data_IF_624356615998
#
_entry.id   IF_624356615998
#
_cell.length_a   1.000
_cell.length_b   1.000
_cell.length_c   1.000
_cell.angle_alpha   90.00
_cell.angle_beta   90.00
_cell.angle_gamma   90.00
#
_symmetry.space_group_name_H-M   'P 1'
#
loop_
_entity.id
_entity.type
_entity.pdbx_description
1 polymer ?
#
# COMPACT_ATOMS: atom_id res chain seq x y z
N UNK A 1 -51.48 -42.00 36.11
CA UNK A 1 -51.26 -42.18 35.01
C UNK A 1 -49.80 -42.13 34.78
N UNK A 2 -48.99 -43.38 34.75
CA UNK A 2 -49.32 -44.23 33.87
C UNK A 2 -48.09 -43.95 33.01
N UNK A 3 -46.60 -44.09 33.45
CA UNK A 3 -45.43 -44.00 32.53
C UNK A 3 -45.52 -45.14 31.99
N UNK A 4 -44.61 -44.56 30.32
CA UNK A 4 -44.38 -45.60 29.56
C UNK A 4 -42.78 -45.87 29.20
N UNK A 5 -42.73 -46.86 29.53
CA UNK A 5 -41.33 -47.32 28.99
C UNK A 5 -40.88 -47.41 27.51
N UNK A 6 -39.69 -47.70 27.37
CA UNK A 6 -39.24 -47.61 25.84
C UNK A 6 -38.81 -48.92 25.89
N UNK A 7 -38.89 -49.71 24.66
CA UNK A 7 -38.39 -51.22 24.95
C UNK A 7 -36.64 -51.07 24.17
N UNK A 8 -36.05 -52.03 24.59
CA UNK A 8 -34.55 -52.19 23.94
C UNK A 8 -34.49 -53.14 22.58
N UNK A 9 -34.13 -52.36 21.96
CA UNK A 9 -33.94 -52.45 20.59
C UNK A 9 -32.62 -53.15 19.82
N UNK A 10 -32.87 -54.61 19.37
CA UNK A 10 -31.79 -55.49 19.37
C UNK A 10 -30.56 -55.32 18.53
N UNK A 11 -29.40 -55.77 18.80
CA UNK A 11 -28.07 -55.68 18.04
C UNK A 11 -28.28 -56.15 16.30
N UNK A 12 -27.94 -56.05 15.69
CA UNK A 12 -27.85 -56.85 14.21
C UNK A 12 -26.51 -57.72 14.30
N UNK A 13 -26.45 -59.19 13.90
CA UNK A 13 -25.51 -59.76 13.96
C UNK A 13 -24.54 -59.52 12.89
N UNK A 14 -23.31 -60.09 13.59
CA UNK A 14 -22.02 -59.86 12.60
C UNK A 14 -22.13 -60.69 11.86
N UNK A 15 -21.81 -60.53 10.28
CA UNK A 15 -21.16 -62.03 9.40
C UNK A 15 -20.18 -62.47 9.18
N UNK A 16 -20.31 -63.32 9.59
CA UNK A 16 -19.15 -64.56 9.61
C UNK A 16 -18.06 -64.87 8.14
N UNK A 17 -16.65 -64.36 8.34
CA UNK A 17 -16.06 -65.08 7.23
C UNK A 17 -15.42 -64.75 6.38
N UNK A 18 -14.32 -63.80 6.15
CA UNK A 18 -13.66 -63.67 4.77
C UNK A 18 -12.18 -64.58 5.19
N UNK A 19 -11.74 -65.38 4.29
CA UNK A 19 -10.66 -66.30 4.09
C UNK A 19 -9.43 -65.03 3.90
N UNK A 20 -8.11 -65.58 5.02
CA UNK A 20 -7.04 -65.14 4.43
C UNK A 20 -6.49 -64.01 3.13
N UNK A 21 -6.15 -62.65 3.70
CA UNK A 21 -5.11 -62.00 2.80
C UNK A 21 -3.80 -62.09 3.73
N UNK A 22 -3.01 -62.68 3.24
CA UNK A 22 -1.57 -62.87 3.44
C UNK A 22 -1.29 -60.79 4.15
N UNK A 23 -0.75 -61.16 5.59
CA UNK A 23 0.91 -60.30 5.57
C UNK A 23 0.90 -59.29 4.54
N UNK A 24 0.21 -58.47 5.32
CA UNK A 24 0.68 -56.62 5.53
C UNK A 24 0.57 -56.27 6.39
N UNK A 25 1.86 -56.33 6.87
CA UNK A 25 2.40 -55.48 8.20
C UNK A 25 1.95 -54.28 8.15
N UNK A 26 1.23 -53.87 9.32
CA UNK A 26 0.66 -52.57 9.45
C UNK A 26 2.03 -51.29 9.67
N UNK A 27 2.32 -50.64 8.88
CA UNK A 27 3.35 -49.74 9.21
C UNK A 27 3.07 -49.17 9.97
N UNK A 28 4.20 -48.31 11.22
CA UNK A 28 3.65 -47.32 12.39
C UNK A 28 2.90 -46.18 11.79
N UNK A 29 2.10 -46.15 11.88
CA UNK A 29 1.39 -44.66 12.14
C UNK A 29 2.42 -43.38 12.09
N UNK A 30 3.72 -44.10 12.82
CA UNK A 30 4.45 -42.43 14.14
C UNK A 30 5.58 -41.91 12.77
N UNK A 31 5.67 -42.57 11.51
CA UNK A 31 6.79 -42.09 10.89
C UNK A 31 6.77 -41.22 9.73
N UNK A 32 5.04 -40.17 9.31
CA UNK A 32 4.40 -39.49 8.52
C UNK A 32 4.71 -38.06 9.34
N UNK A 33 5.19 -37.70 10.29
CA UNK A 33 4.78 -36.28 10.78
C UNK A 33 6.15 -35.79 11.20
N UNK A 34 7.51 -36.09 10.42
CA UNK A 34 8.45 -35.94 10.48
C UNK A 34 9.03 -34.63 9.48
N UNK A 35 7.97 -34.07 8.77
CA UNK A 35 8.55 -32.91 7.76
C UNK A 35 7.65 -31.42 7.86
N UNK A 36 7.19 -31.32 9.18
CA UNK A 36 6.43 -30.05 9.37
C UNK A 36 7.69 -28.96 9.75
N UNK A 37 8.52 -28.59 8.63
CA UNK A 37 9.50 -27.67 8.58
C UNK A 37 8.38 -26.66 9.43
N UNK A 38 9.24 -26.32 10.74
CA UNK A 38 8.35 -24.46 11.77
C UNK A 38 8.62 -23.29 10.60
N UNK A 39 7.29 -23.10 10.11
CA UNK A 39 6.94 -22.06 9.45
C UNK A 39 7.14 -21.00 10.40
N UNK A 40 8.37 -20.84 10.39
CA UNK A 40 9.12 -19.66 11.38
C UNK A 40 9.21 -18.39 10.57
N UNK A 41 8.17 -17.98 10.18
CA UNK A 41 7.66 -16.36 9.70
C UNK A 41 8.43 -15.60 10.12
N UNK A 42 9.66 -15.26 9.84
CA UNK A 42 10.79 -13.97 10.22
C UNK A 42 10.14 -13.07 11.72
N UNK A 43 9.81 -13.43 12.57
CA UNK A 43 9.61 -12.30 13.79
C UNK A 43 9.72 -11.38 13.07
N UNK A 44 8.86 -10.00 12.74
CA UNK A 44 9.24 -8.68 12.35
C UNK A 44 10.64 -8.06 13.78
N UNK A 45 11.81 -7.64 12.69
CA UNK A 45 12.62 -7.59 13.85
C UNK A 45 11.98 -6.02 14.38
N UNK A 46 12.62 -6.01 15.86
CA UNK A 46 12.66 -4.68 16.28
C UNK A 46 13.41 -3.70 15.59
N UNK A 47 12.44 -2.38 15.48
CA UNK A 47 13.26 -1.01 14.83
C UNK A 47 14.77 -0.99 16.05
N UNK A 48 15.46 -0.80 15.33
CA UNK A 48 16.54 -0.02 15.75
C UNK A 48 16.45 1.43 16.93
N UNK A 49 17.15 1.60 17.82
CA UNK A 49 16.99 2.90 18.83
C UNK A 49 17.34 3.77 17.43
N UNK A 50 18.58 4.03 17.19
CA UNK A 50 18.79 4.98 16.27
C UNK A 50 18.06 5.34 15.27
N UNK A 51 17.01 4.08 14.64
CA UNK A 51 16.12 4.32 13.85
C UNK A 51 15.35 5.00 14.47
N UNK A 52 14.60 4.32 15.78
CA UNK A 52 13.16 5.28 15.73
C UNK A 52 13.51 6.85 15.97
N UNK A 53 14.96 7.34 16.60
CA UNK A 53 15.47 8.15 16.86
C UNK A 53 15.52 9.30 15.69
N UNK A 54 16.05 8.66 14.73
CA UNK A 54 16.51 9.78 13.18
C UNK A 54 14.98 9.51 13.00
N UNK A 55 14.08 8.33 12.66
CA UNK A 55 12.76 8.54 12.09
C UNK A 55 12.28 9.96 12.69
N UNK A 56 12.08 10.07 14.12
CA UNK A 56 11.27 10.88 14.80
C UNK A 56 11.81 12.33 14.62
N UNK A 57 13.06 12.99 14.55
CA UNK A 57 13.89 13.79 14.39
C UNK A 57 13.28 14.38 12.81
N UNK A 58 13.23 12.91 11.85
CA UNK A 58 12.40 13.41 10.19
C UNK A 58 11.35 13.91 10.21
N UNK A 59 10.13 13.56 11.06
CA UNK A 59 8.53 13.81 11.24
C UNK A 59 8.63 15.06 11.66
N UNK A 60 9.60 15.25 12.82
CA UNK A 60 9.89 16.81 13.13
C UNK A 60 9.87 18.10 12.56
N UNK A 61 11.28 17.86 11.58
CA UNK A 61 11.44 18.50 10.42
C UNK A 61 10.71 18.60 9.27
N UNK A 62 9.55 17.26 8.72
CA UNK A 62 8.98 17.13 7.83
C UNK A 62 7.49 18.49 8.82
N UNK A 63 7.11 18.05 9.20
CA UNK A 63 6.53 19.06 10.09
C UNK A 63 6.44 20.44 10.35
N UNK A 64 7.96 20.93 10.65
CA UNK A 64 8.06 21.86 10.67
C UNK A 64 8.16 22.70 9.84
N UNK A 65 8.84 21.97 7.95
CA UNK A 65 8.90 22.56 7.01
C UNK A 65 7.52 22.93 5.92
N UNK A 66 6.65 21.51 6.40
CA UNK A 66 5.62 21.63 5.77
C UNK A 66 4.45 22.42 6.22
N UNK A 67 4.42 22.98 7.47
CA UNK A 67 3.92 24.42 8.07
C UNK A 67 4.43 26.00 7.68
N UNK A 68 5.60 25.57 7.82
CA UNK A 68 6.32 26.92 7.39
C UNK A 68 6.64 27.06 5.76
N UNK A 69 6.87 26.57 4.73
CA UNK A 69 7.28 26.39 3.45
C UNK A 69 6.31 25.42 3.47
N UNK A 70 5.17 24.95 3.05
CA UNK A 70 4.60 23.91 2.40
C UNK A 70 4.69 23.54 0.84
N UNK A 71 4.76 24.88 0.23
CA UNK A 71 5.07 24.53 -1.89
C UNK A 71 6.15 24.51 -1.82
N UNK A 72 7.21 24.77 -1.56
CA UNK A 72 8.83 24.44 -1.28
C UNK A 72 9.02 22.40 -0.85
N UNK A 73 8.53 22.75 0.45
CA UNK A 73 8.72 21.03 0.74
C UNK A 73 7.78 20.30 0.10
N UNK A 74 6.85 20.46 -0.70
CA UNK A 74 6.29 19.82 -1.95
C UNK A 74 7.01 19.51 -2.84
N UNK A 75 7.73 20.58 -3.45
CA UNK A 75 8.33 20.62 -4.82
C UNK A 75 9.29 20.04 -4.27
N UNK A 76 10.52 20.40 -3.26
CA UNK A 76 11.57 19.64 -3.02
C UNK A 76 11.47 18.23 -2.97
N UNK A 77 10.00 17.90 -2.36
CA UNK A 77 9.92 16.42 -1.86
C UNK A 77 9.29 15.33 -2.99
N UNK A 78 8.50 16.05 -3.89
CA UNK A 78 8.40 15.36 -4.98
C UNK A 78 9.57 15.00 -6.03
N UNK A 79 10.45 16.40 -6.24
CA UNK A 79 11.73 15.86 -7.32
C UNK A 79 12.62 15.16 -6.03
N UNK A 80 12.95 15.20 -5.06
CA UNK A 80 14.38 14.19 -4.84
C UNK A 80 13.45 12.87 -4.10
N UNK A 81 12.23 12.78 -4.04
CA UNK A 81 11.53 11.37 -3.24
C UNK A 81 10.82 10.83 -4.70
N UNK A 82 9.80 11.56 -5.10
CA UNK A 82 9.11 10.85 -5.95
C UNK A 82 9.32 9.78 -6.69
N UNK A 83 10.48 9.88 -7.42
CA UNK A 83 10.61 8.53 -8.14
C UNK A 83 11.54 7.60 -7.39
N UNK A 84 11.76 7.51 -6.24
CA UNK A 84 12.58 6.84 -5.67
C UNK A 84 11.39 6.20 -4.38
N UNK A 85 10.36 7.01 -3.83
CA UNK A 85 9.50 5.78 -3.36
C UNK A 85 8.32 5.20 -4.04
N UNK A 86 8.56 5.51 -5.31
CA UNK A 86 7.86 4.61 -6.15
C UNK A 86 8.24 3.68 -6.32
N UNK A 87 9.63 3.51 -6.97
CA UNK A 87 10.41 2.09 -6.97
C UNK A 87 10.52 1.56 -5.51
N UNK A 88 11.12 1.86 -4.74
CA UNK A 88 11.37 1.51 -3.06
C UNK A 88 9.73 0.58 -2.91
N UNK A 89 8.15 1.38 -3.36
CA UNK A 89 6.65 0.65 -2.81
C UNK A 89 6.77 -0.20 -3.96
N UNK A 90 6.83 -0.52 -5.33
CA UNK A 90 6.53 -1.36 -6.42
C UNK A 90 7.57 -2.69 -5.84
N UNK A 91 8.68 -2.56 -5.36
CA UNK A 91 9.80 -3.80 -5.08
C UNK A 91 8.49 -4.43 -4.00
N UNK A 92 8.83 -3.18 -2.68
CA UNK A 92 8.12 -3.85 -2.05
C UNK A 92 6.62 -4.91 -2.20
N UNK A 93 5.72 -4.47 -2.99
CA UNK A 93 4.34 -5.32 -3.70
C UNK A 93 5.16 -6.28 -4.13
N UNK A 94 6.12 -6.28 -5.12
CA UNK A 94 6.37 -6.99 -6.04
C UNK A 94 6.97 -8.34 -4.83
N UNK A 95 7.71 -8.38 -4.33
CA UNK A 95 8.15 -9.24 -3.55
C UNK A 95 7.21 -9.67 -2.52
N UNK A 96 6.38 -8.90 -1.74
CA UNK A 96 5.74 -9.69 -0.42
C UNK A 96 4.64 -10.14 -1.27
N UNK A 97 3.79 -9.30 -2.70
CA UNK A 97 2.25 -10.13 -3.04
C UNK A 97 2.45 -10.35 -4.50
N UNK A 98 3.10 -11.16 -4.81
CA UNK A 98 3.30 -11.59 -6.25
C UNK A 98 2.92 -13.14 -6.19
N UNK A 99 3.63 -13.69 -4.83
CA UNK A 99 4.12 -15.30 -4.65
C UNK A 99 2.39 -15.81 -4.04
N UNK A 100 1.46 -14.62 -3.65
CA UNK A 100 0.24 -14.95 -2.74
C UNK A 100 -1.10 -14.55 -4.11
N UNK A 101 -0.76 -13.61 -5.41
CA UNK A 101 -1.48 -13.59 -6.06
C UNK A 101 -1.98 -14.31 -7.14
N UNK A 102 -2.64 -14.98 -7.30
CA UNK A 102 -2.84 -15.53 -8.60
C UNK A 102 -3.02 -14.96 -9.45
N UNK A 103 -2.22 -15.73 -10.81
CA UNK A 103 -1.71 -15.51 -12.14
C UNK A 103 -2.94 -14.39 -12.78
N UNK A 104 -3.97 -15.15 -13.23
CA UNK A 104 -4.94 -14.51 -13.54
C UNK A 104 -5.42 -13.34 -13.29
N UNK A 105 -5.59 -12.78 -11.79
CA UNK A 105 -5.46 -11.50 -11.62
C UNK A 105 -4.59 -10.79 -11.55
N UNK A 106 -3.38 -10.79 -11.51
CA UNK A 106 -1.97 -10.35 -12.05
C UNK A 106 -2.04 -10.01 -13.13
N UNK A 107 -2.41 -11.12 -14.53
CA UNK A 107 -2.75 -10.17 -15.87
C UNK A 107 -3.56 -9.51 -15.82
N UNK A 108 -5.17 -9.30 -15.07
CA UNK A 108 -5.92 -8.77 -14.96
C UNK A 108 -5.76 -7.36 -14.58
N UNK A 109 -5.00 -7.16 -13.36
CA UNK A 109 -4.48 -5.71 -12.69
C UNK A 109 -3.52 -4.95 -13.92
N UNK A 110 -2.65 -5.79 -14.36
CA UNK A 110 -2.01 -5.16 -15.47
C UNK A 110 -2.26 -4.98 -16.70
N UNK A 111 -3.08 -5.84 -17.39
CA UNK A 111 -3.99 -4.65 -18.38
C UNK A 111 -4.90 -3.49 -17.70
N UNK A 112 -5.51 -3.38 -17.09
CA UNK A 112 -6.10 -2.62 -16.22
C UNK A 112 -5.45 -0.88 -15.90
N UNK A 113 -4.13 -1.39 -15.09
CA UNK A 113 -3.09 -0.12 -15.09
C UNK A 113 -2.63 0.03 -16.30
N UNK A 114 -2.31 -0.94 -17.18
CA UNK A 114 -1.55 -0.74 -18.43
C UNK A 114 -2.54 0.63 -19.10
N UNK A 115 -4.06 0.13 -19.50
CA UNK A 115 -5.41 1.19 -19.88
C UNK A 115 -5.09 2.49 -19.30
N UNK A 116 -4.82 2.55 -17.61
CA UNK A 116 -4.22 4.22 -17.15
C UNK A 116 -3.21 4.52 -17.69
N UNK A 117 -2.09 3.68 -17.57
CA UNK A 117 -0.98 4.42 -17.80
C UNK A 117 -0.93 4.99 -19.19
N UNK A 118 -1.12 3.97 -20.40
CA UNK A 118 -1.48 4.40 -22.06
C UNK A 118 -2.29 5.45 -21.82
N UNK A 119 -3.45 5.66 -21.44
CA UNK A 119 -4.17 6.92 -21.44
C UNK A 119 -3.34 7.97 -21.43
N UNK A 120 -2.63 8.08 -19.59
CA UNK A 120 -1.95 9.29 -19.73
C UNK A 120 -1.07 9.40 -20.23
N UNK A 121 0.08 8.45 -20.67
CA UNK A 121 0.72 8.79 -21.48
C UNK A 121 0.36 9.56 -23.36
N UNK A 122 -0.60 9.25 -24.01
CA UNK A 122 -1.36 9.66 -25.09
C UNK A 122 -1.51 11.09 -24.56
N UNK A 123 -2.58 11.64 -23.54
CA UNK A 123 -2.07 12.88 -23.07
C UNK A 123 -1.35 13.56 -22.84
N UNK A 124 0.18 13.11 -22.05
CA UNK A 124 1.36 13.65 -21.91
C UNK A 124 1.61 14.13 -23.97
N UNK A 125 1.33 13.29 -24.22
CA UNK A 125 2.06 13.34 -25.96
C UNK A 125 1.00 14.28 -26.57
N UNK A 126 0.21 14.75 -25.93
CA UNK A 126 -1.10 15.60 -26.85
C UNK A 126 -1.69 14.94 -27.61
N UNK A 127 -1.68 13.55 -27.43
CA UNK A 127 -2.77 12.52 -28.73
C UNK A 127 -3.68 12.56 -28.35
N UNK A 128 -4.53 12.53 -27.38
CA UNK A 128 -5.79 12.71 -26.73
C UNK A 128 -6.17 12.66 -25.22
N UNK A 129 -6.84 12.88 -24.73
CA UNK A 129 -7.47 13.38 -23.31
C UNK A 129 -8.33 12.52 -22.54
N UNK A 130 -8.17 11.71 -21.74
CA UNK A 130 -8.70 10.70 -20.88
C UNK A 130 -9.46 11.21 -20.18
N UNK A 131 -11.11 10.85 -19.98
CA UNK A 131 -11.92 11.82 -19.00
C UNK A 131 -11.61 11.06 -17.94
N UNK A 132 -11.42 11.87 -16.84
CA UNK A 132 -11.44 11.88 -15.69
C UNK A 132 -12.59 10.56 -15.07
N UNK A 133 -13.88 10.16 -15.47
CA UNK A 133 -14.29 8.98 -15.46
C UNK A 133 -13.83 8.16 -16.12
N UNK A 134 -13.42 7.98 -16.90
CA UNK A 134 -12.65 6.75 -17.46
C UNK A 134 -11.79 5.87 -16.92
N UNK A 135 -10.62 7.45 -16.66
CA UNK A 135 -9.80 6.85 -15.82
C UNK A 135 -10.57 6.33 -14.16
N UNK A 136 -11.14 6.53 -13.58
CA UNK A 136 -11.89 6.02 -12.09
C UNK A 136 -12.74 4.86 -12.70
N UNK A 137 -13.12 4.95 -13.74
CA UNK A 137 -13.98 3.63 -13.82
C UNK A 137 -13.05 2.35 -13.97
N UNK A 138 -11.76 2.39 -14.63
CA UNK A 138 -10.41 1.37 -14.64
C UNK A 138 -10.00 1.08 -13.22
N UNK A 139 -9.66 2.28 -12.11
CA UNK A 139 -9.47 2.04 -10.84
C UNK A 139 -10.60 1.22 -9.87
N UNK A 140 -12.16 1.49 -10.66
CA UNK A 140 -13.68 1.04 -9.83
C UNK A 140 -13.28 -0.37 -10.67
N UNK A 141 -12.86 -0.50 -11.74
CA UNK A 141 -12.25 -2.60 -11.88
C UNK A 141 -11.68 -2.80 -11.39
N UNK A 142 -10.49 -1.99 -10.93
CA UNK A 142 -9.36 -2.65 -9.86
C UNK A 142 -9.68 -3.03 -8.63
N UNK A 143 -10.36 -1.71 -7.95
CA UNK A 143 -11.06 -2.20 -6.62
C UNK A 143 -11.97 -3.34 -6.94
N UNK A 144 -12.76 -3.66 -8.05
CA UNK A 144 -14.07 -4.89 -7.81
C UNK A 144 -13.55 -5.97 -8.02
N UNK A 145 -12.09 -6.40 -8.91
CA UNK A 145 -11.44 -7.38 -8.64
C UNK A 145 -10.65 -8.00 -7.31
N UNK A 146 -10.66 -7.37 -6.37
CA UNK A 146 -10.56 -7.71 -4.80
C UNK A 146 -11.62 -8.68 -4.33
N UNK A 147 -12.69 -8.41 -5.07
CA UNK A 147 -14.32 -9.29 -4.71
C UNK A 147 -13.86 -10.95 -5.22
N UNK A 148 -12.94 -11.25 -6.45
CA UNK A 148 -12.94 -12.49 -7.06
C UNK A 148 -11.69 -13.62 -6.27
N UNK A 149 -11.00 -12.80 -5.52
CA UNK A 149 -9.81 -13.40 -4.45
C UNK A 149 -10.47 -14.62 -3.67
N UNK A 150 -9.92 -15.32 -3.99
CA UNK A 150 -10.71 -17.04 -3.33
C UNK A 150 -10.33 -16.97 -1.69
N UNK A 151 -11.35 -17.39 -0.43
CA UNK A 151 -10.80 -17.34 0.50
C UNK A 151 -11.71 -16.00 1.35
N UNK A 152 -11.65 -15.07 0.73
CA UNK A 152 -12.11 -13.77 1.15
C UNK A 152 -13.06 -13.72 1.99
N UNK A 153 -13.12 -13.95 3.28
CA UNK A 153 -14.12 -13.79 4.73
C UNK A 153 -15.44 -12.61 4.05
N UNK A 154 -16.24 -13.26 4.17
CA UNK A 154 -17.65 -12.20 4.16
C UNK A 154 -17.60 -11.01 4.85
N UNK A 155 -16.82 -10.56 5.95
CA UNK A 155 -16.49 -9.19 6.43
C UNK A 155 -15.73 -8.47 5.14
N UNK A 156 -14.77 -8.96 5.04
CA UNK A 156 -13.53 -8.57 4.20
C UNK A 156 -14.33 -8.32 2.25
N UNK A 157 -14.94 -9.19 1.82
CA UNK A 157 -15.87 -8.74 0.81
C UNK A 157 -17.03 -8.23 0.65
N UNK A 158 -17.72 -7.30 2.18
CA UNK A 158 -18.60 -6.64 2.61
C UNK A 158 -17.77 -5.48 2.16
N UNK A 159 -16.55 -5.31 2.78
CA UNK A 159 -15.43 -4.03 3.06
C UNK A 159 -14.90 -3.20 1.97
N UNK A 160 -14.84 -4.71 0.30
CA UNK A 160 -14.66 -4.38 -0.35
C UNK A 160 -15.77 -4.03 -1.54
N UNK A 161 -17.05 -4.11 -1.30
CA UNK A 161 -18.20 -4.03 -2.22
C UNK A 161 -18.61 -2.48 -1.69
N UNK A 162 -18.19 -1.75 -0.01
CA UNK A 162 -18.45 -1.09 0.21
C UNK A 162 -17.65 0.29 -0.45
N UNK A 163 -16.04 -0.05 -0.37
CA UNK A 163 -15.31 0.73 -1.21
C UNK A 163 -16.03 0.53 -2.46
N UNK A 164 -16.15 -0.39 -3.28
CA UNK A 164 -16.59 -0.23 -4.70
C UNK A 164 -17.67 0.98 -4.98
N UNK A 165 -18.81 0.76 -4.09
CA UNK A 165 -19.74 1.52 -4.16
C UNK A 165 -19.70 2.86 -4.14
N UNK A 166 -18.81 3.41 -3.04
CA UNK A 166 -18.27 4.42 -2.69
C UNK A 166 -17.37 5.33 -3.95
N UNK A 167 -16.76 4.47 -4.56
CA UNK A 167 -16.10 4.66 -5.17
C UNK A 167 -16.78 4.94 -6.31
N UNK A 168 -17.54 4.10 -7.28
CA UNK A 168 -19.00 4.45 -8.11
C UNK A 168 -19.61 5.55 -8.15
N UNK A 169 -20.21 5.71 -6.94
CA UNK A 169 -20.88 7.04 -6.55
C UNK A 169 -20.06 8.31 -6.80
N UNK A 170 -18.73 8.69 -6.34
CA UNK A 170 -17.50 8.98 -6.49
C UNK A 170 -17.85 9.93 -7.81
N UNK A 171 -17.47 8.71 -8.69
CA UNK A 171 -17.34 8.65 -10.41
C UNK A 171 -18.36 9.43 -10.92
N UNK A 172 -19.80 9.07 -10.82
CA UNK A 172 -20.78 9.51 -11.30
C UNK A 172 -20.97 10.72 -10.70
N UNK A 173 -21.18 11.22 -9.56
CA UNK A 173 -21.18 12.53 -8.54
C UNK A 173 -20.50 13.35 -9.13
N UNK A 174 -19.31 13.01 -8.80
CA UNK A 174 -18.11 14.15 -7.93
C UNK A 174 -16.63 13.52 -8.34
N UNK A 175 -16.20 13.17 -9.78
CA UNK A 175 -14.96 12.70 -10.28
C UNK A 175 -13.47 13.48 -10.08
N UNK A 176 -13.80 14.65 -9.62
CA UNK A 176 -12.81 15.34 -9.71
C UNK A 176 -12.38 15.42 -8.00
N UNK A 177 -13.37 15.67 -7.56
CA UNK A 177 -13.39 15.47 -5.79
C UNK A 177 -12.46 14.42 -5.53
N UNK A 178 -13.40 12.84 -6.11
CA UNK A 178 -13.16 11.57 -5.88
C UNK A 178 -11.15 11.43 -6.09
N UNK A 179 -10.56 11.85 -6.92
CA UNK A 179 -9.55 11.92 -7.76
C UNK A 179 -8.80 13.11 -6.26
N UNK A 180 -9.29 13.77 -6.21
CA UNK A 180 -8.45 14.61 -4.85
C UNK A 180 -8.64 13.62 -2.95
N UNK A 181 -9.88 12.83 -2.88
CA UNK A 181 -10.04 11.85 -2.04
C UNK A 181 -9.06 10.80 -2.11
N UNK A 182 -8.97 10.50 -3.33
CA UNK A 182 -8.23 9.29 -3.55
C UNK A 182 -6.61 9.63 -2.92
N UNK A 183 -6.62 10.62 -3.85
CA UNK A 183 -5.16 11.45 -3.72
C UNK A 183 -4.72 11.45 -1.98
N UNK A 184 -5.75 12.34 -0.97
CA UNK A 184 -5.42 12.61 0.09
C UNK A 184 -4.94 10.82 0.84
N UNK A 185 -6.37 9.80 0.76
CA UNK A 185 -6.07 8.53 0.76
C UNK A 185 -5.11 7.64 0.39
N UNK A 186 -4.47 7.85 -0.58
CA UNK A 186 -3.22 6.70 -0.81
C UNK A 186 -1.44 7.36 -0.28
N UNK A 187 -2.18 8.43 0.75
CA UNK A 187 -0.90 8.83 1.89
C UNK A 187 -1.45 7.89 3.05
N UNK A 188 -2.19 7.16 3.49
CA UNK A 188 -2.41 6.13 4.09
C UNK A 188 -2.23 4.68 3.91
N UNK A 189 -1.72 4.40 2.68
CA UNK A 189 -1.56 2.91 2.05
C UNK A 189 -0.49 2.80 3.14
N UNK A 190 0.75 3.15 3.46
CA UNK A 190 2.02 2.83 4.33
C UNK A 190 1.16 2.12 6.03
N UNK A 191 0.70 2.70 6.31
CA UNK A 191 -0.58 2.17 7.48
C UNK A 191 -0.96 0.88 6.86
N UNK A 192 -2.20 0.59 6.04
CA UNK A 192 -2.38 -0.80 5.51
C UNK A 192 -1.36 -1.35 5.29
N UNK A 193 -0.43 -1.11 4.62
CA UNK A 193 1.08 -2.29 4.60
C UNK A 193 1.86 -2.58 5.90
N UNK A 194 1.59 -1.63 6.63
CA UNK A 194 1.92 -1.68 8.50
C UNK A 194 0.95 -3.16 8.53
N UNK A 195 -0.17 -2.72 8.78
CA UNK A 195 -1.40 -3.82 9.26
C UNK A 195 -1.07 -5.24 9.20
N UNK A 196 -0.59 -5.13 7.61
CA UNK A 196 -0.68 -6.44 6.79
C UNK A 196 0.91 -6.93 7.42
N UNK A 197 1.67 -6.50 7.81
CA UNK A 197 3.23 -6.72 8.38
C UNK A 197 3.39 -7.08 9.55
N UNK A 198 2.59 -6.06 10.07
CA UNK A 198 2.66 -6.69 12.09
C UNK A 198 1.59 -7.30 12.66
N UNK A 199 1.51 -8.21 13.29
CA UNK A 199 0.78 -8.67 14.71
C UNK A 199 0.75 -8.43 15.77
N UNK A 200 -0.51 -8.97 16.42
CA UNK A 200 -1.07 -8.91 17.97
C UNK A 200 -0.94 -7.57 18.30
N UNK A 201 0.03 -7.22 19.38
CA UNK A 201 -0.07 -5.97 20.36
C UNK A 201 1.09 -5.06 19.69
N UNK A 202 2.06 -5.68 18.75
CA UNK A 202 2.76 -4.67 17.94
C UNK A 202 2.33 -3.83 16.87
N UNK A 203 0.89 -4.90 15.56
CA UNK A 203 0.57 -3.80 14.97
C UNK A 203 -0.65 -3.04 15.80
N UNK A 204 -1.19 -3.12 16.79
CA UNK A 204 -2.13 -2.02 17.41
C UNK A 204 -1.31 -1.39 17.99
N UNK A 205 0.18 -1.33 18.44
CA UNK A 205 0.91 0.31 19.11
C UNK A 205 1.17 0.36 17.62
N UNK A 206 1.72 0.21 16.55
CA UNK A 206 2.24 0.68 15.41
C UNK A 206 1.22 1.81 14.40
N UNK A 207 -0.44 0.78 14.73
CA UNK A 207 -1.44 1.72 13.93
C UNK A 207 -1.61 2.95 14.83
N UNK A 208 -1.82 3.14 16.36
CA UNK A 208 -1.83 3.65 17.19
C UNK A 208 -1.00 4.97 17.15
N UNK A 209 0.24 4.89 16.73
CA UNK A 209 1.21 5.74 16.79
C UNK A 209 1.54 6.20 15.11
N UNK A 210 0.91 5.64 14.35
CA UNK A 210 0.53 5.91 12.76
C UNK A 210 -0.57 6.71 12.52
N UNK A 211 -1.97 6.91 13.52
CA UNK A 211 -3.15 7.11 13.63
C UNK A 211 -2.77 8.59 14.18
N UNK A 212 -1.91 8.83 15.27
CA UNK A 212 -1.15 10.04 15.65
C UNK A 212 -0.62 10.68 14.81
N UNK A 213 0.33 10.50 13.75
CA UNK A 213 0.99 10.78 12.91
C UNK A 213 0.37 10.81 11.34
N UNK A 214 -0.37 10.32 11.34
CA UNK A 214 -1.26 10.33 10.01
C UNK A 214 -2.43 11.09 10.03
N UNK A 215 -2.96 11.37 10.91
CA UNK A 215 -3.97 12.23 10.94
C UNK A 215 -3.99 13.26 12.29
N UNK A 216 -3.44 12.80 13.51
CA UNK A 216 -3.42 13.66 14.77
C UNK A 216 -2.69 15.25 14.49
N UNK A 217 -0.88 14.67 13.48
CA UNK A 217 -0.27 16.04 13.20
C UNK A 217 -0.80 16.65 12.27
N UNK A 218 -1.70 15.90 10.76
CA UNK A 218 -2.08 16.88 10.26
C UNK A 218 -3.54 17.58 10.70
N UNK A 219 -4.45 17.28 11.72
CA UNK A 219 -5.32 18.26 11.98
C UNK A 219 -4.43 19.34 12.95
N UNK A 220 -3.32 19.12 14.03
CA UNK A 220 -2.65 20.26 14.14
C UNK A 220 -2.16 21.17 13.49
N UNK A 221 -1.98 20.69 12.08
CA UNK A 221 -1.62 21.98 11.10
C UNK A 221 -2.84 22.39 10.74
N UNK A 222 -3.97 21.50 10.21
CA UNK A 222 -4.89 22.38 9.78
C UNK A 222 -5.78 23.29 11.06
N UNK A 223 -5.54 23.09 12.33
CA UNK A 223 -5.53 23.95 13.29
C UNK A 223 -5.16 25.48 13.18
N UNK A 224 -3.70 25.05 12.87
CA UNK A 224 -2.89 26.37 12.55
C UNK A 224 -1.82 26.51 13.41
N UNK A 225 -1.69 25.22 14.61
CA UNK A 225 -1.26 25.50 15.90
C UNK A 225 0.66 25.48 15.38
N UNK A 226 1.55 24.77 14.79
CA UNK A 226 2.74 24.87 14.26
C UNK A 226 3.09 26.37 13.43
N UNK A 227 1.81 26.71 12.55
CA UNK A 227 2.14 28.49 11.60
C UNK A 227 2.14 29.29 13.39
N UNK A 228 0.91 29.28 14.48
CA UNK A 228 1.52 30.09 14.81
C UNK A 228 2.71 30.35 15.96
N UNK A 229 3.67 29.13 16.34
CA UNK A 229 4.85 29.68 16.61
C UNK A 229 6.05 29.76 15.74
N UNK A 230 5.69 29.28 13.99
CA UNK A 230 7.25 29.09 13.47
C UNK A 230 6.99 30.42 12.50
N UNK A 231 5.68 30.82 12.61
CA UNK A 231 5.14 31.66 11.22
C UNK A 231 4.98 31.00 9.89
N UNK A 232 4.35 31.72 9.26
CA UNK A 232 4.14 31.11 7.69
C UNK A 232 4.95 32.08 6.83
N UNK A 233 6.05 31.37 6.10
CA UNK A 233 6.78 32.11 4.79
C UNK A 233 6.14 31.69 3.64
N UNK A 234 5.92 32.62 2.64
CA UNK A 234 5.75 33.36 1.78
C UNK A 234 6.89 32.65 0.63
N UNK A 235 8.20 32.21 0.86
CA UNK A 235 9.13 31.66 0.59
C UNK A 235 9.21 31.44 -0.73
N UNK A 236 9.83 31.51 -1.82
CA UNK A 236 9.67 31.27 -3.77
C UNK A 236 9.86 29.64 -3.39
N UNK A 237 8.56 28.91 -4.01
CA UNK A 237 9.11 27.70 -4.19
C UNK A 237 9.87 27.50 -5.25
N UNK A 238 10.86 26.73 -5.67
CA UNK A 238 11.95 26.32 -6.57
C UNK A 238 10.60 25.97 -7.66
N UNK A 239 11.69 25.89 -8.83
CA UNK A 239 11.03 25.06 -10.33
C UNK A 239 9.49 25.98 -10.83
N UNK A 240 9.53 27.38 -10.32
CA UNK A 240 8.58 28.30 -10.78
C UNK A 240 6.89 27.59 -10.40
N UNK A 241 6.94 26.61 -9.47
CA UNK A 241 5.25 26.33 -8.84
C UNK A 241 4.40 27.44 -8.37
N UNK A 242 3.48 27.30 -8.42
CA UNK A 242 2.62 28.04 -8.07
C UNK A 242 1.33 27.54 -7.24
N UNK A 243 1.69 27.97 -5.66
CA UNK A 243 0.32 27.53 -4.54
C UNK A 243 -1.24 27.48 -5.88
N UNK A 244 -1.85 28.04 -6.45
CA UNK A 244 -3.22 28.23 -6.91
C UNK A 244 -3.26 26.68 -7.77
N UNK A 245 -2.03 26.16 -8.60
CA UNK A 245 -2.21 25.14 -9.29
C UNK A 245 -2.24 24.21 -8.71
N UNK A 246 -1.59 23.88 -7.80
CA UNK A 246 -1.13 22.52 -6.83
C UNK A 246 -2.27 22.48 -5.61
N UNK A 247 -3.55 23.16 -5.08
CA UNK A 247 -4.58 23.41 -4.31
C UNK A 247 -4.89 22.49 -5.06
N UNK A 248 -5.49 22.67 -6.23
CA UNK A 248 -6.24 21.64 -7.52
C UNK A 248 -6.18 20.00 -6.88
N UNK A 249 -4.98 19.48 -6.47
CA UNK A 249 -4.41 17.95 -6.27
C UNK A 249 -5.37 18.09 -4.71
N UNK A 250 -5.52 18.52 -4.08
CA UNK A 250 -5.00 18.39 -2.15
C UNK A 250 -6.33 18.96 -1.61
N UNK A 251 -7.08 20.10 -2.21
CA UNK A 251 -8.14 20.56 -1.97
C UNK A 251 -9.60 21.04 -2.75
N UNK A 252 -10.51 20.03 -2.32
CA UNK A 252 -11.49 19.95 -2.85
C UNK A 252 -11.99 21.31 -3.58
N UNK A 253 -13.15 21.16 -5.09
CA UNK A 253 -13.07 22.05 -5.73
C UNK A 253 -13.89 23.38 -4.77
N UNK A 254 -15.06 23.08 -3.96
CA UNK A 254 -15.86 24.13 -2.97
C UNK A 254 -14.56 24.51 -2.06
N UNK A 255 -13.72 24.30 -1.44
CA UNK A 255 -13.25 24.37 -0.37
C UNK A 255 -11.78 25.61 -0.98
N UNK A 256 -11.50 25.68 -2.38
CA UNK A 256 -10.32 26.20 -2.69
C UNK A 256 -10.41 27.85 -2.18
N UNK A 257 -10.82 28.62 -2.31
CA UNK A 257 -11.05 29.68 -1.49
C UNK A 257 -11.13 30.24 0.04
N UNK A 258 -11.49 29.07 0.72
CA UNK A 258 -11.41 29.39 2.17
C UNK A 258 -10.48 29.49 2.46
N UNK A 259 -10.36 29.90 3.84
CA UNK A 259 -9.24 30.73 4.60
C UNK A 259 -8.67 29.78 5.16
N UNK A 260 -8.73 27.97 5.24
CA UNK A 260 -8.04 26.93 5.56
C UNK A 260 -7.90 26.35 4.29
N UNK A 261 -8.09 26.79 3.24
CA UNK A 261 -7.44 25.75 2.02
C UNK A 261 -5.49 25.39 2.34
N UNK A 262 -5.02 26.81 2.25
CA UNK A 262 -3.22 26.49 2.67
C UNK A 262 -3.05 25.75 3.70
N UNK A 263 -3.81 25.90 4.76
CA UNK A 263 -3.41 24.96 5.68
C UNK A 263 -3.69 23.50 5.53
N UNK A 264 -5.10 23.38 4.94
CA UNK A 264 -5.17 21.54 4.21
C UNK A 264 -4.34 21.26 3.04
N UNK A 265 -3.81 22.42 2.20
CA UNK A 265 -2.22 22.06 1.59
C UNK A 265 -1.22 21.53 2.59
N UNK A 266 -0.90 22.13 3.72
CA UNK A 266 0.19 21.99 4.47
C UNK A 266 -0.05 20.42 5.02
N UNK A 267 -1.24 20.28 5.82
CA UNK A 267 -1.45 18.85 6.45
C UNK A 267 -1.17 17.97 5.14
N UNK A 268 -1.94 17.83 3.90
CA UNK A 268 -1.91 16.96 2.66
C UNK A 268 -0.11 17.11 2.14
N UNK A 269 1.11 17.96 2.52
CA UNK A 269 2.38 18.19 2.04
C UNK A 269 2.85 17.05 3.43
N UNK A 270 2.46 17.50 4.37
CA UNK A 270 2.95 16.58 5.60
C UNK A 270 2.65 15.48 5.67
N UNK A 271 1.58 14.72 5.42
CA UNK A 271 0.89 13.35 4.84
C UNK A 271 1.83 12.40 3.57
N UNK A 272 2.19 13.31 2.78
CA UNK A 272 3.54 12.87 1.63
C UNK A 272 4.71 12.63 1.91
N UNK A 273 5.11 13.70 2.66
CA UNK A 273 6.10 13.42 3.45
C UNK A 273 6.63 11.94 4.60
N UNK A 274 5.52 12.17 5.28
CA UNK A 274 5.15 10.77 6.28
C UNK A 274 5.11 9.35 5.35
N UNK A 275 4.29 9.15 3.85
CA UNK A 275 4.53 8.66 3.11
C UNK A 275 5.57 7.93 2.69
N UNK A 276 6.48 9.24 2.07
CA UNK A 276 8.24 9.05 2.00
C UNK A 276 8.71 8.00 3.21
N UNK A 277 8.80 8.32 4.14
CA UNK A 277 9.48 8.04 5.35
C UNK A 277 9.12 6.53 5.55
N UNK A 278 7.57 6.63 5.26
CA UNK A 278 7.20 4.73 5.59
C UNK A 278 8.03 4.15 4.67
N UNK A 279 8.18 4.42 3.05
CA UNK A 279 7.70 3.72 1.91
C UNK A 279 9.43 3.55 1.68
N UNK A 280 10.72 4.63 2.23
CA UNK A 280 11.83 4.67 1.95
C UNK A 280 12.61 4.17 2.98
N UNK A 281 12.44 4.22 4.12
CA UNK A 281 12.96 3.40 5.81
C UNK A 281 12.45 2.91 6.38
N UNK A 282 10.99 3.03 7.13
CA UNK A 282 10.28 1.96 7.97
C UNK A 282 9.92 0.44 7.29
N UNK A 283 9.28 0.22 5.46
CA UNK A 283 8.65 -0.58 5.79
C UNK A 283 10.05 -1.21 5.43
N UNK A 284 11.34 -1.00 4.67
CA UNK A 284 12.20 -1.73 4.29
C UNK A 284 13.14 -2.21 5.60
N UNK A 285 13.01 -1.07 6.14
CA UNK A 285 13.86 -1.90 7.85
C UNK A 285 12.95 -3.19 8.71
N UNK A 286 11.63 -2.95 8.10
CA UNK A 286 10.85 -4.20 9.10
C UNK A 286 10.95 -5.58 7.82
N UNK A 287 11.28 -5.64 6.99
CA UNK A 287 12.17 -6.66 6.15
C UNK A 287 13.22 -6.97 6.75
N UNK A 288 14.15 -6.33 7.35
CA UNK A 288 15.29 -6.53 7.51
C UNK A 288 15.98 -6.14 6.57
N UNK A 289 17.17 -5.00 6.78
CA UNK A 289 17.93 -4.33 5.67
C UNK A 289 18.67 -5.17 4.61
N UNK A 290 19.25 -6.58 5.23
CA UNK A 290 19.39 -7.53 4.23
C UNK A 290 18.64 -7.58 3.62
N UNK A 291 17.76 -8.46 3.65
CA UNK A 291 16.83 -9.19 3.07
C UNK A 291 16.08 -8.54 2.51
N UNK A 292 15.65 -6.98 2.46
CA UNK A 292 15.02 -5.89 1.82
C UNK A 292 15.88 -5.62 0.72
N UNK A 293 17.36 -5.53 1.11
CA UNK A 293 17.82 -5.30 -0.08
C UNK A 293 18.76 -6.54 -1.62
N UNK A 294 18.27 -7.50 -0.48
CA UNK A 294 18.59 -8.49 -1.58
C UNK A 294 19.75 -9.64 -1.22
N UNK A 295 20.22 -9.56 -0.16
CA UNK A 295 20.31 -11.01 0.76
C UNK A 295 19.30 -11.56 1.07
N UNK A 296 18.19 -11.78 -0.13
CA UNK A 296 17.51 -12.95 0.35
C UNK A 296 18.51 -14.47 0.83
N UNK A 297 18.32 -15.57 0.92
CA UNK A 297 19.18 -16.63 1.32
C UNK A 297 18.82 -17.31 -0.11
N UNK A 298 19.93 -17.76 -0.65
CA UNK A 298 20.22 -18.19 -1.96
C UNK A 298 19.01 -19.57 -2.19
N UNK A 299 18.25 -19.10 -2.65
CA UNK A 299 16.80 -19.94 -3.41
C UNK A 299 15.80 -19.45 -3.09
N UNK A 300 15.54 -18.34 -2.25
CA UNK A 300 14.30 -16.96 -2.45
C UNK A 300 13.69 -16.23 -3.32
N UNK A 301 14.93 -16.33 -4.06
CA UNK A 301 14.15 -15.10 -5.32
C UNK A 301 13.13 -15.97 -5.99
N UNK A 302 12.68 -16.52 -5.98
CA UNK A 302 11.78 -17.12 -6.58
C UNK A 302 10.29 -16.89 -6.22
N UNK A 303 9.95 -16.05 -6.35
CA UNK A 303 8.64 -14.54 -6.15
C UNK A 303 8.62 -13.45 -6.84
N UNK A 304 9.33 -13.10 -7.77
CA UNK A 304 8.87 -11.82 -8.07
C UNK A 304 8.19 -11.72 -9.84
N UNK A 305 8.05 -10.32 -10.28
CA UNK A 305 7.90 -10.32 -11.52
C UNK A 305 8.98 -9.59 -12.17
N UNK A 306 9.52 -8.83 -11.74
CA UNK A 306 10.63 -7.98 -12.24
C UNK A 306 12.06 -8.45 -11.52
N UNK A 307 13.16 -8.52 -11.88
CA UNK A 307 14.46 -8.68 -11.33
C UNK A 307 14.96 -7.79 -10.58
N UNK A 308 14.68 -6.94 -9.66
CA UNK A 308 15.21 -6.27 -8.68
C UNK A 308 16.81 -6.56 -8.33
N UNK A 309 17.12 -4.99 -8.64
CA UNK A 309 19.05 -5.07 -7.95
C UNK A 309 18.85 -5.78 -7.15
N UNK A 310 20.11 -7.03 -6.42
CA UNK A 310 20.69 -6.90 -5.06
C UNK A 310 20.80 -5.36 -4.45
N UNK A 311 21.46 -5.30 -2.72
CA UNK A 311 21.34 -4.41 -2.15
C UNK A 311 22.15 -2.66 -2.59
N UNK A 312 23.45 -3.21 -2.81
CA UNK A 312 24.44 -2.17 -3.64
C UNK A 312 23.72 -1.24 -4.94
N UNK A 313 23.11 -2.43 -5.83
CA UNK A 313 22.02 -1.84 -7.07
C UNK A 313 20.80 -1.11 -6.79
N UNK A 314 20.01 -1.53 -5.76
CA UNK A 314 18.74 -0.80 -5.02
C UNK A 314 19.44 0.81 -4.62
N UNK A 315 20.51 0.82 -4.04
CA UNK A 315 20.88 2.12 -3.70
C UNK A 315 21.63 3.01 -4.57
N UNK A 316 22.02 2.47 -5.32
CA UNK A 316 22.15 2.81 -7.05
C UNK A 316 20.67 3.73 -7.40
N UNK A 317 20.32 2.13 -7.74
CA UNK A 317 19.16 2.54 -8.69
C UNK A 317 17.78 4.20 -8.15
N UNK A 318 17.87 4.12 -6.64
CA UNK A 318 16.69 4.93 -5.95
C UNK A 318 17.80 6.61 -6.42
N UNK A 319 19.32 6.34 -5.90
CA UNK A 319 20.20 7.64 -6.22
C UNK A 319 19.67 8.22 -7.29
N UNK A 320 19.89 7.13 -8.60
CA UNK A 320 19.94 7.48 -9.62
C UNK A 320 18.10 8.18 -10.48
N UNK A 321 17.06 7.30 -9.61
CA UNK A 321 16.10 7.65 -9.68
C UNK A 321 15.99 9.01 -9.47
N UNK A 322 16.23 9.59 -7.60
CA UNK A 322 16.34 11.00 -7.52
C UNK A 322 17.19 11.93 -8.49
N UNK A 323 18.06 11.58 -8.83
CA UNK A 323 19.03 12.59 -9.74
C UNK A 323 17.89 12.43 -10.78
N UNK A 324 17.50 11.42 -11.99
CA UNK A 324 16.91 11.75 -13.14
C UNK A 324 15.41 12.73 -12.55
N UNK A 325 14.72 12.18 -11.54
CA UNK A 325 13.69 13.13 -11.03
C UNK A 325 13.80 14.58 -10.63
N UNK A 326 14.99 14.54 -10.08
CA UNK A 326 15.32 16.43 -9.77
C UNK A 326 15.84 17.01 -11.17
N UNK A 327 16.86 16.48 -12.33
CA UNK A 327 17.05 17.00 -13.21
C UNK A 327 16.15 17.32 -14.34
N UNK A 328 14.54 15.95 -14.40
CA UNK A 328 13.87 16.28 -14.96
C UNK A 328 13.01 17.99 -14.50
N UNK A 329 12.37 17.99 -13.40
CA UNK A 329 11.74 19.02 -12.56
C UNK A 329 12.94 20.51 -12.70
N UNK A 330 14.44 20.46 -13.20
CA UNK A 330 15.23 21.51 -13.14
C UNK A 330 14.83 21.69 -14.65
N UNK A 331 14.87 20.67 -15.46
CA UNK A 331 14.85 21.17 -17.45
C UNK A 331 13.66 20.75 -17.84
N UNK A 332 12.48 20.56 -17.13
CA UNK A 332 11.12 20.78 -17.89
C UNK A 332 10.17 22.05 -17.00
N UNK A 333 10.64 22.13 -15.75
CA UNK A 333 9.89 22.85 -15.03
C UNK A 333 9.02 22.11 -14.11
N UNK A 334 8.35 22.98 -13.30
CA UNK A 334 7.62 21.73 -12.52
C UNK A 334 6.23 20.94 -13.35
N UNK A 335 5.85 22.35 -13.80
CA UNK A 335 4.35 21.40 -14.48
C UNK A 335 4.69 20.03 -15.13
N UNK A 336 5.49 20.39 -16.61
CA UNK A 336 5.76 19.20 -17.26
C UNK A 336 6.62 17.85 -16.26
N UNK A 337 7.57 18.23 -15.56
CA UNK A 337 8.20 16.92 -14.96
C UNK A 337 7.34 16.32 -13.93
N UNK A 338 6.11 17.07 -13.24
CA UNK A 338 5.25 16.02 -12.58
C UNK A 338 3.91 15.08 -13.40
N UNK A 339 4.02 16.35 -14.53
CA UNK A 339 2.90 15.01 -15.59
C UNK A 339 3.81 13.73 -16.21
N UNK A 340 4.71 13.48 -15.99
CA UNK A 340 6.11 12.62 -16.02
C UNK A 340 6.07 11.70 -15.22
N UNK A 341 6.62 12.24 -13.97
CA UNK A 341 6.26 11.54 -13.00
C UNK A 341 4.59 10.72 -12.44
N UNK A 342 3.40 11.53 -13.00
CA UNK A 342 2.31 10.77 -13.14
C UNK A 342 1.73 9.36 -13.78
N UNK A 343 2.80 9.36 -14.50
CA UNK A 343 2.88 7.58 -15.05
C UNK A 343 3.32 6.13 -14.40
N UNK A 344 4.15 6.66 -13.54
CA UNK A 344 4.73 5.58 -12.47
C UNK A 344 3.78 5.57 -11.29
N UNK A 345 3.88 6.92 -10.86
CA UNK A 345 2.90 7.00 -10.13
C UNK A 345 1.35 6.89 -10.08
N UNK A 346 0.77 6.70 -11.18
CA UNK A 346 -0.70 5.82 -11.30
C UNK A 346 -0.34 4.80 -10.82
N UNK A 347 0.42 3.65 -10.87
CA UNK A 347 0.94 2.12 -11.21
C UNK A 347 0.83 1.93 -9.79
N UNK A 348 1.81 2.56 -8.67
CA UNK A 348 2.08 2.05 -7.23
C UNK A 348 0.39 2.62 -6.64
N UNK A 349 0.13 3.71 -6.67
CA UNK A 349 -1.31 4.14 -6.11
C UNK A 349 -2.61 3.70 -6.58
N UNK A 350 -2.66 3.11 -7.88
CA UNK A 350 -3.57 2.02 -8.16
C UNK A 350 -3.81 1.14 -8.10
N UNK A 351 -2.15 0.23 -7.69
CA UNK A 351 -1.89 -1.24 -7.45
C UNK A 351 -2.43 -1.31 -5.68
N UNK A 352 -2.19 -0.45 -5.21
CA UNK A 352 -2.07 -0.79 -3.68
C UNK A 352 -3.78 -0.71 -3.27
N UNK A 353 -4.71 -0.37 -4.08
CA UNK A 353 -6.21 -0.03 -3.47
C UNK A 353 -6.69 -2.22 -3.53
N UNK A 354 -6.38 -2.48 -4.85
CA UNK A 354 -7.30 -3.93 -4.25
C UNK A 354 -6.04 -4.75 -3.94
N UNK A 355 -4.49 -4.65 -3.67
CA UNK A 355 -4.12 -5.44 -3.16
C UNK A 355 -4.39 -5.40 -1.31
N UNK A 356 -4.60 -4.04 -0.17
CA UNK A 356 -5.05 -3.74 0.56
C UNK A 356 -6.21 -4.67 1.17
N UNK A 357 -7.22 -4.58 -0.20
CA UNK A 357 -8.89 -5.06 -0.01
C UNK A 357 -8.58 -6.52 0.10
N UNK A 358 -7.21 -7.10 -0.53
CA UNK A 358 -7.16 -8.70 -0.56
C UNK A 358 -6.46 -9.25 -0.11
N UNK A 359 -5.75 -8.18 0.73
CA UNK A 359 -4.38 -8.59 1.66
C UNK A 359 -5.11 -9.69 2.28
N UNK A 360 -5.81 -9.56 3.78
CA UNK A 360 -6.67 -10.29 5.04
C UNK A 360 -6.87 -12.51 3.38
N UNK A 361 -7.53 -11.70 2.82
CA UNK A 361 -7.60 -13.07 2.25
C UNK A 361 -6.21 -14.23 1.57
N UNK A 362 -5.75 -13.11 0.83
CA UNK A 362 -3.99 -13.91 0.85
C UNK A 362 -3.37 -13.84 1.43
N UNK A 363 -3.44 -13.70 2.81
CA UNK A 363 -2.65 -14.49 3.89
C UNK A 363 -3.27 -15.43 4.71
N UNK A 364 -4.64 -15.82 5.09
CA UNK A 364 -5.21 -17.04 5.09
C UNK A 364 -4.78 -18.37 3.90
N UNK A 365 -4.62 -18.12 2.86
CA UNK A 365 -4.16 -18.88 1.74
C UNK A 365 -2.49 -19.19 2.21
N UNK A 366 -1.94 -18.47 2.17
CA UNK A 366 -0.24 -18.78 2.25
C UNK A 366 -0.15 -19.46 3.43
N UNK A 367 -0.96 -19.20 4.55
CA UNK A 367 -0.69 -20.05 5.80
C UNK A 367 -1.71 -21.48 5.66
N UNK A 368 -2.48 -21.88 4.84
CA UNK A 368 -3.41 -22.56 4.29
C UNK A 368 -2.17 -23.98 3.29
N UNK A 369 -1.35 -23.30 2.61
CA UNK A 369 -0.70 -23.94 1.77
C UNK A 369 1.01 -24.33 2.62
N UNK A 370 1.33 -23.94 3.75
CA UNK A 370 2.53 -24.11 4.39
C UNK A 370 2.11 -25.27 5.79
#
# INVERSE_FOLDING_TARGET
MLARGRPRGQRPAEPAGRPGAAGLRPLPRAALSAGAQPTTQPSARALSPGLLVGAGALVALALALSAWAPLATYALGLACFGLPHVLSELRYVDARFKPRVPGGLLALWGLLLGAVVLGRAGALLGGWSVPPRLELGLVSALVASALLVPGASGLWRAVAALCLAALAAGVALAPLATFVALSLLHNLTPLGFLAERLEGGRRRRALALGGLLFLGLPLLILLGAPQSLLGQSQAPAPFGVLLADQLKGFVFPAWRSASWAERLFAAAVFTQCLHYLYVLLILPALDGRAAWWGQAPAGQERGTLLPWPGPLGTGLLLLAAAGLSLGLFVALGFSAAKRCYALPAAVHAWIELPLLLAAPALLSRAEAAS
#
